data_IF_144753763761
#
_entry.id   IF_144753763761
#
_cell.length_a   1.000
_cell.length_b   1.000
_cell.length_c   1.000
_cell.angle_alpha   90.00
_cell.angle_beta   90.00
_cell.angle_gamma   90.00
#
_symmetry.space_group_name_H-M   'P 1'
#
loop_
_entity.id
_entity.type
_entity.pdbx_description
1 polymer ?
#
# COMPACT_ATOMS: atom_id res chain seq x y z
N UNK A 1 7.82 7.83 30.55
CA UNK A 1 8.90 7.81 29.26
C UNK A 1 8.24 8.31 28.03
N UNK A 2 8.66 8.34 27.43
CA UNK A 2 8.94 8.60 26.07
C UNK A 2 8.15 7.39 25.21
N UNK A 3 6.78 7.12 24.55
CA UNK A 3 6.65 5.93 24.21
C UNK A 3 7.54 6.19 22.42
N UNK A 4 8.21 4.68 22.38
CA UNK A 4 8.83 4.92 21.59
C UNK A 4 8.00 4.40 20.08
N UNK A 5 8.14 4.73 19.00
CA UNK A 5 7.53 4.72 17.83
C UNK A 5 8.43 3.38 17.03
N UNK A 6 7.63 1.95 16.41
CA UNK A 6 8.39 1.52 15.12
C UNK A 6 7.77 1.87 14.56
N UNK A 7 8.33 1.39 13.18
CA UNK A 7 8.25 1.81 12.06
C UNK A 7 7.25 0.44 11.70
N UNK A 8 6.24 -0.34 11.08
CA UNK A 8 6.16 -2.04 11.16
C UNK A 8 6.54 -2.05 10.21
N UNK A 9 6.78 -1.79 8.77
CA UNK A 9 7.20 -2.04 7.68
C UNK A 9 8.59 -2.22 7.95
N UNK A 10 9.49 -1.73 8.92
CA UNK A 10 10.72 -1.34 8.09
C UNK A 10 11.61 -2.62 9.29
N UNK A 11 10.51 -3.51 9.77
CA UNK A 11 11.31 -4.47 10.73
C UNK A 11 10.99 -5.71 9.94
N UNK A 12 12.00 -6.72 10.77
CA UNK A 12 11.98 -7.99 9.23
C UNK A 12 11.01 -8.93 9.76
N UNK A 13 10.42 -9.84 9.90
CA UNK A 13 9.52 -11.00 10.00
C UNK A 13 9.81 -11.67 11.49
N UNK A 14 11.26 -11.59 11.79
CA UNK A 14 11.19 -12.20 12.99
C UNK A 14 11.00 -11.27 13.72
N UNK A 15 11.53 -10.33 13.93
CA UNK A 15 11.68 -9.07 14.63
C UNK A 15 10.02 -8.85 15.18
N UNK A 16 9.02 -8.77 13.69
CA UNK A 16 7.52 -8.86 14.12
C UNK A 16 7.10 -10.01 14.67
N UNK A 17 7.64 -11.22 14.96
CA UNK A 17 7.25 -12.27 15.63
C UNK A 17 7.95 -12.53 17.00
N UNK A 18 8.87 -11.30 17.22
CA UNK A 18 9.60 -11.35 18.48
C UNK A 18 8.70 -10.09 19.27
N UNK A 19 7.83 -9.61 18.60
CA UNK A 19 6.84 -8.28 19.17
C UNK A 19 6.09 -8.82 20.24
N UNK A 20 5.66 -7.84 21.56
CA UNK A 20 4.39 -8.20 22.12
C UNK A 20 3.31 -7.97 21.88
N UNK A 21 2.09 -9.22 21.57
CA UNK A 21 1.56 -9.87 21.11
C UNK A 21 0.01 -8.23 21.55
N UNK A 22 0.31 -7.49 22.58
CA UNK A 22 -0.48 -6.55 23.18
C UNK A 22 0.61 -5.54 22.93
N UNK A 23 1.00 -5.06 22.42
CA UNK A 23 1.79 -4.11 21.58
C UNK A 23 0.43 -3.07 20.86
N UNK A 24 0.44 -2.18 21.03
CA UNK A 24 -0.98 -1.15 20.31
C UNK A 24 -0.13 -0.96 18.25
N UNK A 25 -0.26 -1.80 17.49
CA UNK A 25 -0.75 -1.64 15.95
C UNK A 25 -1.24 -0.42 15.48
N UNK A 26 -1.40 1.11 15.12
CA UNK A 26 -2.12 1.88 14.46
C UNK A 26 -1.77 1.91 12.73
N UNK A 27 -2.59 1.91 11.82
CA UNK A 27 -2.54 2.06 10.74
C UNK A 27 -3.22 3.60 10.47
N UNK A 28 -2.21 4.64 9.69
CA UNK A 28 -2.81 5.60 9.53
C UNK A 28 -3.35 6.19 8.34
N UNK A 29 -4.54 6.41 8.15
CA UNK A 29 -4.95 6.51 7.01
C UNK A 29 -4.54 8.48 6.60
N UNK A 30 -3.06 8.82 5.63
CA UNK A 30 -2.50 9.67 5.13
C UNK A 30 -1.67 9.68 6.72
N UNK A 31 -1.09 10.97 6.39
CA UNK A 31 0.03 11.60 7.06
C UNK A 31 -0.19 12.75 7.84
N UNK A 32 0.81 13.42 8.88
CA UNK A 32 0.75 14.43 9.27
C UNK A 32 0.41 14.48 10.85
N UNK A 33 -0.02 13.20 11.38
CA UNK A 33 -0.74 12.96 12.65
C UNK A 33 0.55 13.57 14.17
N UNK A 34 -0.16 13.83 14.74
CA UNK A 34 0.50 14.69 16.33
C UNK A 34 1.04 12.83 16.98
N UNK A 35 2.33 11.94 17.00
CA UNK A 35 2.27 10.87 17.59
C UNK A 35 2.76 11.09 19.17
N UNK A 36 2.79 12.11 19.59
CA UNK A 36 3.07 12.59 21.03
C UNK A 36 1.17 12.57 21.45
N UNK A 37 0.58 12.70 21.22
CA UNK A 37 -1.02 12.73 21.30
C UNK A 37 -1.76 11.50 20.40
N UNK A 38 -0.84 10.81 20.05
CA UNK A 38 -1.85 9.41 19.71
C UNK A 38 -1.19 8.12 20.59
N UNK A 39 0.58 8.56 21.10
CA UNK A 39 0.72 7.36 22.31
C UNK A 39 0.08 8.00 23.11
N UNK A 40 -0.43 9.22 23.84
CA UNK A 40 -1.36 9.37 25.08
C UNK A 40 -2.78 8.72 24.91
N UNK A 41 -3.41 8.61 24.22
CA UNK A 41 -4.70 8.55 23.82
C UNK A 41 -4.85 6.78 23.96
N UNK A 42 -3.46 6.11 23.53
CA UNK A 42 -3.40 4.41 23.43
C UNK A 42 -2.64 4.45 25.14
N UNK A 43 -2.67 5.52 25.62
CA UNK A 43 -2.26 5.24 27.38
C UNK A 43 -0.67 5.38 27.71
N UNK A 44 0.11 5.83 27.29
CA UNK A 44 1.42 6.30 26.57
C UNK A 44 2.39 4.84 27.04
N UNK A 45 1.78 3.78 26.05
CA UNK A 45 2.54 2.64 26.01
C UNK A 45 4.40 2.68 25.84
N UNK A 46 4.89 1.62 26.01
CA UNK A 46 6.36 1.51 26.01
C UNK A 46 6.63 1.78 24.81
N UNK A 47 5.91 1.29 23.56
CA UNK A 47 6.28 0.89 22.12
C UNK A 47 4.69 0.91 21.44
N UNK A 48 5.21 2.03 20.20
CA UNK A 48 4.01 1.66 19.63
C UNK A 48 4.25 1.20 18.57
N UNK A 49 3.72 0.24 17.37
CA UNK A 49 3.77 -0.37 15.77
C UNK A 49 3.21 0.59 15.18
N UNK A 50 3.43 1.69 14.49
CA UNK A 50 3.16 2.58 13.08
C UNK A 50 3.08 1.53 11.99
N UNK A 51 2.39 1.68 11.23
CA UNK A 51 1.85 0.73 9.93
C UNK A 51 2.16 1.66 8.75
N UNK A 52 2.88 1.58 7.45
CA UNK A 52 2.73 1.98 6.23
C UNK A 52 1.30 2.95 6.56
N UNK A 53 1.40 4.26 6.01
CA UNK A 53 0.16 5.33 5.70
C UNK A 53 -0.51 4.39 4.44
N UNK A 54 -1.75 4.22 4.87
CA UNK A 54 -2.92 4.22 3.85
C UNK A 54 -3.14 5.80 2.90
N UNK A 55 -2.85 5.47 1.51
CA UNK A 55 -2.73 7.16 1.05
C UNK A 55 -4.33 7.77 0.81
N UNK A 56 -5.21 6.92 0.38
CA UNK A 56 -6.44 7.94 -0.10
C UNK A 56 -7.36 6.41 -0.17
N UNK A 57 -8.75 6.92 -0.38
CA UNK A 57 -9.85 6.31 -0.66
C UNK A 57 -11.02 6.43 0.48
N UNK A 58 -10.74 7.21 1.38
CA UNK A 58 -11.53 7.90 2.18
C UNK A 58 -12.16 9.30 2.02
N UNK A 59 -13.37 9.57 2.28
CA UNK A 59 -13.99 11.11 2.33
C UNK A 59 -13.25 12.42 2.88
N UNK A 60 -12.63 12.84 1.59
CA UNK A 60 -11.93 14.41 1.84
C UNK A 60 -10.45 13.87 1.57
N UNK A 61 -10.05 12.67 1.49
CA UNK A 61 -8.67 12.46 0.78
C UNK A 61 -8.21 12.53 -0.29
N UNK A 62 -8.97 13.39 -1.16
CA UNK A 62 -8.86 13.67 -2.43
C UNK A 62 -8.83 12.62 -3.91
N UNK A 63 -9.04 11.61 -3.35
CA UNK A 63 -9.39 10.11 -4.30
C UNK A 63 -10.02 9.32 -3.52
N UNK A 64 -11.55 9.34 -3.16
CA UNK A 64 -12.51 9.30 -2.60
C UNK A 64 -13.35 7.92 -3.31
N UNK A 65 -13.77 6.89 -2.91
CA UNK A 65 -14.35 6.05 -3.19
C UNK A 65 -15.52 5.21 -2.44
N UNK A 66 -16.34 4.34 -3.03
CA UNK A 66 -17.96 4.07 -2.04
C UNK A 66 -16.78 3.63 -0.64
N UNK A 67 -17.43 4.10 0.39
CA UNK A 67 -17.33 3.88 1.86
C UNK A 67 -17.01 2.06 1.85
N UNK A 68 -18.19 1.59 1.24
CA UNK A 68 -18.07 -0.30 1.63
C UNK A 68 -17.05 -0.31 1.10
N UNK A 69 -16.56 -0.06 -0.01
CA UNK A 69 -15.30 -0.94 -0.84
C UNK A 69 -14.22 -0.27 0.09
N UNK A 70 -14.04 0.92 0.52
CA UNK A 70 -13.08 1.45 1.19
C UNK A 70 -12.97 0.19 2.60
N UNK A 71 -13.79 0.43 3.70
CA UNK A 71 -14.06 -0.47 4.78
C UNK A 71 -13.66 -1.91 4.55
N UNK A 72 -14.09 -2.54 3.36
CA UNK A 72 -14.05 -3.91 3.36
C UNK A 72 -12.83 -3.88 3.13
N UNK A 73 -11.31 -3.01 2.65
CA UNK A 73 -10.35 -3.40 2.69
C UNK A 73 -9.21 -3.02 3.56
N UNK A 74 -9.83 -2.20 4.36
CA UNK A 74 -9.16 -1.91 5.41
C UNK A 74 -9.44 -3.13 6.72
N UNK A 75 -10.58 -3.28 6.63
CA UNK A 75 -10.69 -4.52 7.76
C UNK A 75 -10.16 -5.67 7.64
N UNK A 76 -9.79 -6.19 6.21
CA UNK A 76 -9.12 -7.36 5.89
C UNK A 76 -7.37 -7.19 6.33
N UNK A 77 -6.90 -6.12 6.26
CA UNK A 77 -5.91 -5.21 6.82
C UNK A 77 -5.52 -5.33 8.34
N UNK A 78 -6.22 -5.11 9.37
CA UNK A 78 -6.37 -5.16 10.62
C UNK A 78 -6.75 -6.81 11.14
N UNK A 79 -7.28 -7.06 10.19
CA UNK A 79 -8.05 -8.63 10.91
C UNK A 79 -6.66 -9.51 10.24
N UNK A 80 -5.77 -8.94 9.35
CA UNK A 80 -4.49 -9.62 9.09
C UNK A 80 -3.88 -9.59 10.65
N UNK A 81 -3.55 -8.64 11.00
CA UNK A 81 -2.77 -8.41 12.34
C UNK A 81 -3.19 -9.18 13.56
N UNK A 82 -4.67 -9.30 13.53
CA UNK A 82 -5.73 -10.04 14.98
C UNK A 82 -5.41 -11.41 14.23
N UNK A 83 -4.84 -12.01 13.28
CA UNK A 83 -4.58 -13.47 12.36
C UNK A 83 -3.05 -13.66 13.55
N UNK A 84 -2.48 -12.96 13.01
CA UNK A 84 -0.96 -12.58 13.30
C UNK A 84 -1.17 -12.59 15.40
N UNK A 85 -2.45 -13.01 16.11
CA UNK A 85 -2.83 -12.32 17.33
C UNK A 85 -2.14 -11.26 17.86
N UNK A 86 -1.97 -10.11 17.23
CA UNK A 86 -2.29 -9.03 18.00
C UNK A 86 -3.43 -8.66 18.34
N UNK A 87 -3.36 -8.26 20.07
CA UNK A 87 -4.53 -7.70 20.72
C UNK A 87 -5.25 -6.47 20.22
N UNK A 88 -4.24 -5.62 20.16
CA UNK A 88 -4.27 -3.87 20.37
C UNK A 88 -4.08 -3.38 18.67
N UNK A 89 -4.72 -3.49 17.85
CA UNK A 89 -5.24 -3.19 16.49
C UNK A 89 -5.87 -1.83 15.95
N UNK A 90 -5.34 -0.85 15.67
CA UNK A 90 -6.30 0.44 15.49
C UNK A 90 -5.95 0.16 13.93
N UNK A 91 -7.06 1.73 13.17
CA UNK A 91 -6.66 2.75 12.28
C UNK A 91 -6.78 3.80 12.57
N UNK A 92 -5.89 4.62 12.78
CA UNK A 92 -6.41 6.09 12.84
C UNK A 92 -6.53 7.01 11.72
N UNK A 93 -7.74 7.57 11.92
CA UNK A 93 -8.86 8.34 10.71
C UNK A 93 -8.43 9.56 10.87
N UNK A 94 -8.46 10.31 9.80
CA UNK A 94 -7.74 12.00 9.89
C UNK A 94 -9.57 12.47 10.66
N UNK A 95 -9.19 13.72 10.83
CA UNK A 95 -10.36 14.88 10.96
C UNK A 95 -11.21 14.92 10.10
N UNK A 96 -12.35 14.84 10.15
CA UNK A 96 -13.35 15.21 9.28
C UNK A 96 -13.69 14.13 8.79
N UNK A 97 -13.73 12.65 9.65
CA UNK A 97 -14.23 11.65 9.10
C UNK A 97 -15.68 11.44 8.77
N UNK A 98 -16.75 11.34 8.22
CA UNK A 98 -18.24 11.77 8.85
C UNK A 98 -18.86 10.41 10.09
N UNK A 99 -19.03 11.09 10.66
CA UNK A 99 -19.56 10.04 12.02
C UNK A 99 -20.49 9.15 11.57
N UNK A 100 -21.54 8.85 10.58
CA UNK A 100 -22.03 8.08 10.32
C UNK A 100 -21.83 7.44 9.67
N UNK A 101 -20.58 7.41 9.01
CA UNK A 101 -20.04 6.40 7.77
C UNK A 101 -20.35 4.96 7.95
N UNK A 102 -20.43 3.89 6.95
CA UNK A 102 -20.48 2.69 7.47
C UNK A 102 -19.15 2.17 7.99
N UNK A 103 -18.03 2.85 7.42
CA UNK A 103 -16.28 3.11 7.94
C UNK A 103 -16.75 2.95 10.05
N UNK A 104 -16.93 4.28 10.13
CA UNK A 104 -16.78 4.44 11.76
C UNK A 104 -17.76 3.49 12.65
N UNK A 105 -19.21 2.98 11.89
CA UNK A 105 -20.61 2.03 12.43
C UNK A 105 -19.48 0.36 12.35
N UNK A 106 -19.12 0.23 11.66
CA UNK A 106 -18.53 -0.81 11.23
C UNK A 106 -16.77 -0.96 12.47
N UNK A 107 -15.70 -0.33 12.62
CA UNK A 107 -14.51 -0.19 12.68
C UNK A 107 -14.86 0.36 14.41
N UNK A 108 -15.70 1.24 15.00
CA UNK A 108 -15.54 1.85 16.14
C UNK A 108 -14.78 1.71 17.22
N UNK A 109 -14.64 0.26 18.12
CA UNK A 109 -13.70 -0.07 18.62
C UNK A 109 -12.73 -0.16 18.18
N UNK A 110 -11.92 0.01 16.82
CA UNK A 110 -10.64 -0.33 16.37
C UNK A 110 -10.22 1.17 15.43
N UNK A 111 -11.18 2.26 15.60
CA UNK A 111 -10.91 3.51 15.32
C UNK A 111 -10.49 4.50 16.32
N UNK A 112 -9.23 5.08 16.08
CA UNK A 112 -9.00 6.07 16.69
C UNK A 112 -8.69 7.61 16.34
N UNK A 113 -9.16 8.72 16.37
CA UNK A 113 -9.39 9.65 15.95
C UNK A 113 -8.74 10.82 17.18
N UNK A 114 -7.33 11.60 16.68
CA UNK A 114 -6.89 12.59 17.55
C UNK A 114 -7.74 13.94 17.31
N UNK A 115 -8.04 14.41 18.57
CA UNK A 115 -8.09 15.91 18.63
C UNK A 115 -7.08 17.21 18.01
N UNK A 116 -7.51 18.13 17.11
CA UNK A 116 -6.56 19.00 16.32
C UNK A 116 -6.80 18.63 14.58
N UNK A 117 -6.19 20.09 14.25
CA UNK A 117 -5.66 19.86 12.91
C UNK A 117 -5.52 18.48 11.99
N UNK A 118 -5.75 17.93 11.32
CA UNK A 118 -4.75 16.58 11.06
C UNK A 118 -4.30 17.64 10.00
N UNK A 119 -2.95 17.61 9.05
CA UNK A 119 -2.88 18.62 7.86
C UNK A 119 -2.60 17.12 7.53
N UNK A 120 -3.48 16.80 6.87
CA UNK A 120 -3.97 16.05 5.77
C UNK A 120 -3.16 16.81 4.62
N UNK A 121 -2.07 17.47 4.38
CA UNK A 121 -1.96 18.03 3.36
C UNK A 121 -2.50 17.47 2.11
N UNK A 122 -3.33 17.97 1.08
CA UNK A 122 -3.74 17.31 -0.11
C UNK A 122 -2.62 17.01 -0.42
N UNK A 123 -2.24 15.39 -0.69
CA UNK A 123 -1.21 14.86 -1.27
C UNK A 123 -1.03 15.42 -2.65
N UNK A 124 -0.02 16.34 -2.70
CA UNK A 124 0.61 17.20 -4.08
C UNK A 124 0.49 16.19 -5.18
N UNK A 125 0.76 14.67 -5.01
CA UNK A 125 0.97 13.57 -5.74
C UNK A 125 -0.45 12.95 -6.31
N UNK A 126 -1.82 13.54 -6.54
CA UNK A 126 -2.84 13.46 -7.05
C UNK A 126 -2.37 14.03 -8.36
N UNK A 127 -2.99 13.81 -9.60
CA UNK A 127 -2.94 14.59 -10.67
C UNK A 127 -3.97 15.39 -10.49
N UNK A 128 -3.45 16.57 -10.75
CA UNK A 128 -4.59 17.59 -11.44
C UNK A 128 -4.63 17.61 -12.68
N UNK A 129 -6.16 18.13 -13.00
CA UNK A 129 -6.77 18.62 -14.18
C UNK A 129 -5.97 18.80 -15.47
N UNK A 130 -4.75 19.69 -14.91
CA UNK A 130 -3.86 19.94 -16.08
C UNK A 130 -2.95 18.27 -16.38
N UNK A 131 -2.84 17.87 -15.55
CA UNK A 131 -2.57 16.14 -16.48
C UNK A 131 -3.03 15.21 -17.15
N UNK A 132 -4.53 15.92 -17.21
CA UNK A 132 -5.25 14.95 -18.56
C UNK A 132 -4.36 14.57 -19.55
N UNK A 133 -4.23 13.41 -20.29
CA UNK A 133 -3.85 12.85 -21.50
C UNK A 133 -2.20 12.23 -21.41
N UNK A 134 -2.12 12.22 -19.74
CA UNK A 134 -0.73 11.54 -19.39
C UNK A 134 -0.98 10.33 -19.20
N UNK A 135 -0.34 9.38 -18.87
CA UNK A 135 -0.36 8.40 -18.38
C UNK A 135 -0.05 8.35 -16.84
N UNK A 136 -1.39 7.15 -16.74
CA UNK A 136 -1.03 7.49 -14.74
C UNK A 136 -0.64 6.45 -14.43
N UNK A 137 0.22 6.36 -13.62
CA UNK A 137 1.34 5.12 -12.93
C UNK A 137 0.60 5.21 -11.83
N UNK A 138 0.69 3.59 -11.48
CA UNK A 138 -0.29 3.20 -10.39
C UNK A 138 0.35 2.40 -9.72
N UNK A 139 1.60 2.68 -8.85
CA UNK A 139 2.24 1.48 -8.39
C UNK A 139 2.12 1.05 -7.19
N UNK A 140 1.90 -0.54 -6.77
CA UNK A 140 1.13 -1.01 -6.05
C UNK A 140 2.14 -2.09 -5.31
N UNK A 141 2.77 -1.44 -3.91
CA UNK A 141 3.98 -2.34 -3.17
C UNK A 141 2.82 -3.77 -2.34
N UNK A 142 3.87 -3.88 -1.61
CA UNK A 142 3.00 -4.83 -0.51
C UNK A 142 3.63 -4.64 0.63
N UNK A 143 3.27 -5.02 2.05
CA UNK A 143 3.95 -5.26 3.14
C UNK A 143 4.16 -6.71 3.43
N UNK A 144 5.03 -7.15 3.39
CA UNK A 144 5.23 -8.77 3.78
C UNK A 144 6.39 -9.24 4.04
N UNK A 145 6.44 -10.22 4.80
CA UNK A 145 7.78 -11.09 5.39
C UNK A 145 8.98 -11.36 3.86
N UNK A 146 10.07 -10.39 4.28
CA UNK A 146 11.30 -11.07 3.24
C UNK A 146 12.19 -11.51 3.74
N UNK A 147 12.22 -12.61 4.83
CA UNK A 147 13.01 -13.36 5.59
C UNK A 147 13.61 -12.21 6.62
N UNK A 148 14.87 -13.05 6.60
CA UNK A 148 15.71 -12.57 8.18
C UNK A 148 16.11 -11.24 7.69
N UNK A 149 16.85 -10.61 6.40
CA UNK A 149 17.39 -10.00 6.40
C UNK A 149 16.86 -8.62 5.57
N UNK A 150 15.94 -8.71 4.91
CA UNK A 150 15.01 -7.45 4.49
C UNK A 150 13.73 -7.21 5.15
N UNK A 151 13.28 -5.67 5.24
CA UNK A 151 12.32 -5.10 5.65
C UNK A 151 10.74 -5.45 5.00
N UNK A 152 10.35 -5.41 5.64
CA UNK A 152 8.33 -5.71 5.34
C UNK A 152 8.09 -5.27 4.09
N UNK A 153 8.49 -3.62 3.85
CA UNK A 153 8.51 -3.01 3.05
C UNK A 153 9.27 -3.02 1.16
N UNK A 154 9.98 -3.62 1.17
CA UNK A 154 10.78 -4.33 0.07
C UNK A 154 9.45 -3.97 -1.27
N UNK A 155 8.75 -4.66 -1.28
CA UNK A 155 7.50 -4.22 -2.93
C UNK A 155 7.24 -2.98 -3.40
N UNK A 156 7.74 -2.38 -1.74
CA UNK A 156 6.45 -1.08 -2.05
C UNK A 156 7.87 -0.02 -2.19
N UNK A 157 8.98 -0.24 -1.40
CA UNK A 157 10.25 0.40 -1.92
C UNK A 157 10.45 0.36 -3.21
N UNK A 158 10.69 -0.97 -3.85
CA UNK A 158 11.24 -1.09 -5.06
C UNK A 158 10.09 -0.60 -6.10
N UNK A 159 8.93 -0.55 -5.97
CA UNK A 159 7.92 0.01 -7.03
C UNK A 159 7.53 0.99 -7.25
N UNK A 160 7.81 1.96 -6.42
CA UNK A 160 8.01 3.57 -5.88
C UNK A 160 8.99 3.86 -6.31
N UNK A 161 10.32 3.22 -6.37
CA UNK A 161 11.42 4.01 -7.26
C UNK A 161 11.36 3.78 -8.97
N UNK A 162 10.48 2.73 -8.90
CA UNK A 162 10.69 2.44 -10.45
C UNK A 162 9.80 3.71 -11.10
N UNK A 163 8.40 3.61 -10.21
CA UNK A 163 7.51 4.76 -11.00
C UNK A 163 8.03 6.36 -10.89
N UNK A 164 8.75 6.57 -9.72
CA UNK A 164 9.44 7.72 -9.44
C UNK A 164 10.40 8.16 -10.70
N UNK A 165 11.13 7.28 -10.68
CA UNK A 165 11.96 6.72 -11.74
C UNK A 165 11.49 7.33 -13.56
N UNK A 166 10.38 6.75 -13.70
CA UNK A 166 9.87 6.83 -14.95
C UNK A 166 9.30 8.17 -15.07
N UNK A 167 8.76 8.81 -14.06
CA UNK A 167 7.77 9.95 -14.07
C UNK A 167 9.08 11.53 -14.14
N UNK A 168 10.18 11.07 -13.53
CA UNK A 168 11.33 11.85 -13.86
C UNK A 168 11.96 11.58 -15.62
N UNK A 169 11.73 10.33 -15.91
CA UNK A 169 12.33 10.15 -17.59
C UNK A 169 11.68 11.00 -18.50
N UNK A 170 10.48 10.65 -18.20
CA UNK A 170 8.89 10.98 -19.15
C UNK A 170 7.93 11.68 -18.46
N UNK A 171 8.21 12.79 -17.79
CA UNK A 171 7.55 14.15 -16.84
C UNK A 171 6.69 14.78 -18.37
N UNK A 172 6.03 14.57 -18.97
CA UNK A 172 5.55 15.37 -19.47
C UNK A 172 4.46 14.43 -20.51
N UNK A 173 4.64 12.85 -20.16
CA UNK A 173 3.59 12.02 -20.73
C UNK A 173 3.73 11.20 -19.73
N UNK A 174 3.99 11.33 -18.47
CA UNK A 174 3.41 10.10 -17.06
C UNK A 174 3.10 11.11 -15.70
N UNK A 175 2.05 10.34 -14.81
CA UNK A 175 1.92 11.30 -13.35
C UNK A 175 1.96 10.02 -12.77
N UNK A 176 2.44 9.75 -11.68
CA UNK A 176 2.10 9.13 -10.85
C UNK A 176 1.61 8.67 -9.61
N UNK A 177 0.80 8.15 -9.02
CA UNK A 177 -0.23 7.83 -7.90
C UNK A 177 0.42 7.88 -6.89
N UNK A 178 0.71 8.42 -5.46
CA UNK A 178 1.33 7.45 -4.15
C UNK A 178 1.44 6.00 -4.01
N UNK A 179 2.29 5.57 -3.87
CA UNK A 179 2.27 3.98 -3.71
C UNK A 179 1.55 3.59 -2.91
N UNK A 180 0.60 2.60 -3.38
CA UNK A 180 -0.20 1.50 -2.10
C UNK A 180 0.78 0.64 -1.57
N UNK A 181 0.70 0.30 -0.20
CA UNK A 181 1.81 -0.45 0.77
C UNK A 181 1.38 -1.56 0.72
N UNK A 182 -0.22 -1.75 0.17
CA UNK A 182 -0.93 -3.28 0.64
C UNK A 182 -1.17 -3.70 -0.61
N UNK A 183 -1.31 -5.46 -0.68
CA UNK A 183 -1.90 -6.06 -2.13
C UNK A 183 -2.49 -7.14 -1.31
N UNK A 184 -2.45 -8.39 -2.53
CA UNK A 184 -3.08 -9.56 -1.44
C UNK A 184 -2.10 -10.36 -1.85
N UNK A 185 -1.44 -11.09 -0.58
CA UNK A 185 -1.09 -11.84 -0.42
C UNK A 185 -2.02 -13.14 0.11
N UNK A 186 -2.00 -14.32 -0.79
CA UNK A 186 -2.94 -16.08 -0.42
C UNK A 186 -1.77 -16.78 -0.01
N UNK A 187 -0.57 -16.43 0.61
CA UNK A 187 0.07 -17.45 1.18
C UNK A 187 0.35 -17.14 2.94
N UNK A 188 0.07 -16.12 3.51
CA UNK A 188 0.47 -15.13 4.70
C UNK A 188 0.85 -15.95 5.70
N UNK A 189 -0.13 -17.26 5.55
CA UNK A 189 -0.36 -17.84 7.19
C UNK A 189 0.92 -18.57 7.83
N UNK A 190 2.16 -18.57 7.36
CA UNK A 190 3.12 -19.24 7.92
C UNK A 190 4.14 -18.04 8.23
N UNK A 191 4.34 -17.13 8.46
CA UNK A 191 4.94 -15.88 9.01
C UNK A 191 3.88 -14.40 9.72
N UNK A 192 4.65 -14.36 10.60
CA UNK A 192 3.82 -12.82 10.80
C UNK A 192 4.03 -11.46 10.23
N UNK A 193 3.81 -10.63 10.14
CA UNK A 193 3.77 -9.54 9.79
C UNK A 193 3.14 -9.31 8.31
N UNK A 194 2.72 -10.37 6.93
CA UNK A 194 2.18 -10.14 6.08
C UNK A 194 0.90 -9.26 5.80
N UNK A 195 0.50 -8.29 5.06
CA UNK A 195 -0.71 -7.89 5.47
C UNK A 195 -1.24 -8.56 3.98
N UNK A 196 -2.99 -8.73 4.17
CA UNK A 196 -3.75 -9.67 2.87
C UNK A 196 -4.85 -8.19 3.01
N UNK A 197 -5.04 -7.64 1.88
CA UNK A 197 -6.24 -7.07 1.85
C UNK A 197 -7.05 -8.02 1.19
N UNK A 198 -7.39 -9.07 0.57
CA UNK A 198 -8.19 -10.06 -0.28
C UNK A 198 -8.37 -9.87 -1.16
N UNK A 199 -8.32 -10.48 -2.06
CA UNK A 199 -8.40 -10.64 -3.51
C UNK A 199 -9.70 -9.65 -3.92
N UNK A 200 -10.92 -10.03 -3.77
CA UNK A 200 -12.04 -9.21 -4.08
C UNK A 200 -12.18 -7.66 -3.71
N UNK A 201 -11.83 -7.48 -2.23
CA UNK A 201 -11.83 -6.34 -1.45
C UNK A 201 -10.54 -5.42 -2.85
N UNK A 202 -9.23 -6.18 -2.82
CA UNK A 202 -8.38 -5.43 -4.09
C UNK A 202 -9.14 -5.06 -5.57
N UNK A 203 -9.71 -5.54 -5.91
CA UNK A 203 -10.10 -5.41 -7.40
C UNK A 203 -11.43 -4.41 -7.14
N UNK A 204 -11.92 -4.69 -5.99
CA UNK A 204 -13.16 -3.60 -6.37
C UNK A 204 -12.68 -2.49 -6.13
N UNK A 205 -11.60 -2.23 -5.12
CA UNK A 205 -11.44 -0.81 -4.55
C UNK A 205 -10.13 -0.41 -5.61
N UNK A 206 -9.38 -1.20 -6.38
CA UNK A 206 -9.04 -0.35 -7.57
C UNK A 206 -9.67 -0.28 -8.54
N UNK A 207 -10.57 -0.87 -9.05
CA UNK A 207 -12.24 -0.33 -9.99
C UNK A 207 -12.67 0.75 -9.39
N UNK A 208 -13.01 0.82 -7.87
CA UNK A 208 -13.68 2.47 -7.61
C UNK A 208 -12.30 3.45 -8.12
N UNK A 209 -11.34 2.97 -7.80
CA UNK A 209 -10.25 4.14 -8.10
C UNK A 209 -10.37 4.62 -9.17
N UNK A 210 -10.33 3.44 -10.53
CA UNK A 210 -10.13 3.77 -11.76
C UNK A 210 -11.88 4.85 -12.01
N UNK A 211 -12.01 3.92 -11.77
CA UNK A 211 -14.31 4.56 -12.03
C UNK A 211 -14.01 6.16 -11.57
N UNK A 212 -13.12 6.95 -10.01
CA UNK A 212 -13.52 8.12 -9.88
C UNK A 212 -12.13 9.02 -10.99
N UNK A 213 -11.09 8.21 -11.77
CA UNK A 213 -9.72 8.93 -12.52
C UNK A 213 -10.86 9.33 -13.61
N UNK A 214 -11.89 8.37 -14.13
CA UNK A 214 -12.26 8.03 -15.48
C UNK A 214 -13.52 9.33 -15.52
N UNK A 215 -14.11 9.75 -14.61
CA UNK A 215 -15.14 10.31 -14.08
C UNK A 215 -14.50 11.60 -14.27
N UNK A 216 -13.46 12.04 -13.55
CA UNK A 216 -11.87 13.70 -13.74
C UNK A 216 -11.75 12.96 -15.22
N UNK A 217 -11.73 12.67 -16.02
CA UNK A 217 -11.28 12.36 -17.74
C UNK A 217 -9.91 12.49 -17.57
N UNK A 218 -9.28 11.17 -16.69
CA UNK A 218 -8.31 10.23 -17.05
C UNK A 218 -8.81 9.55 -17.79
N UNK A 219 -7.78 8.90 -19.14
CA UNK A 219 -7.98 7.79 -19.69
C UNK A 219 -7.26 7.01 -19.66
N UNK A 220 -6.17 7.04 -19.32
CA UNK A 220 -5.04 5.90 -19.08
C UNK A 220 -4.15 6.02 -17.96
N UNK A 221 -4.01 4.46 -17.82
CA UNK A 221 -3.87 3.59 -16.58
C UNK A 221 -2.66 3.02 -16.37
N UNK A 222 -1.72 3.12 -16.26
CA UNK A 222 -1.13 2.10 -15.81
C UNK A 222 -0.38 1.29 -14.33
N UNK A 223 -1.14 -0.07 -14.24
CA UNK A 223 -1.29 -0.42 -12.41
C UNK A 223 0.67 -1.53 -12.99
N UNK A 224 1.07 -0.84 -11.85
CA UNK A 224 2.53 -1.34 -11.96
C UNK A 224 2.32 -2.17 -10.24
N UNK A 225 2.48 -3.55 -10.24
CA UNK A 225 3.13 -4.29 -9.44
C UNK A 225 4.57 -4.30 -8.55
N UNK A 226 4.47 -4.52 -7.40
CA UNK A 226 6.01 -4.15 -6.42
C UNK A 226 6.15 -6.09 -6.27
N UNK A 227 4.51 -6.26 -5.78
CA UNK A 227 4.71 -7.86 -5.45
C UNK A 227 3.86 -9.00 -6.61
N UNK A 228 4.78 -9.99 -6.82
CA UNK A 228 4.01 -10.93 -7.54
C UNK A 228 2.22 -11.14 -7.28
N UNK A 229 2.04 -11.66 -5.95
CA UNK A 229 0.64 -12.01 -5.31
C UNK A 229 -0.25 -11.29 -5.76
N UNK A 230 -0.03 -9.91 -6.20
CA UNK A 230 -0.71 -8.78 -6.80
C UNK A 230 -1.32 -9.40 -8.57
N UNK A 231 -0.36 -9.91 -8.62
CA UNK A 231 -0.66 -10.14 -10.56
C UNK A 231 -1.92 -10.88 -11.14
N UNK A 232 -2.43 -11.78 -10.95
CA UNK A 232 -3.60 -12.45 -11.05
C UNK A 232 -4.44 -10.67 -11.10
N UNK A 233 -4.96 -10.29 -10.10
CA UNK A 233 -5.84 -9.27 -9.38
C UNK A 233 -5.99 -8.39 -11.16
N UNK A 234 -4.58 -8.11 -10.73
CA UNK A 234 -4.47 -6.62 -11.14
C UNK A 234 -4.91 -6.68 -13.11
N UNK A 235 -4.70 -8.06 -13.88
CA UNK A 235 -4.91 -8.65 -14.65
C UNK A 235 -6.40 -8.50 -15.03
N UNK A 236 -7.10 -8.69 -13.99
CA UNK A 236 -8.33 -8.89 -13.32
C UNK A 236 -9.00 -7.45 -13.47
N UNK A 237 -8.68 -6.63 -12.72
CA UNK A 237 -8.83 -4.95 -12.42
C UNK A 237 -8.87 -4.32 -13.99
N UNK A 238 -7.73 -4.63 -14.84
CA UNK A 238 -7.54 -4.33 -16.21
C UNK A 238 -8.99 -4.66 -17.42
N UNK A 239 -9.37 -5.86 -17.19
CA UNK A 239 -10.37 -6.55 -17.89
C UNK A 239 -11.72 -5.86 -17.49
N UNK A 240 -12.09 -5.88 -16.33
CA UNK A 240 -13.46 -5.35 -15.82
C UNK A 240 -13.08 -3.63 -16.13
N UNK A 241 -12.00 -2.89 -16.12
CA UNK A 241 -12.00 -1.55 -16.51
C UNK A 241 -12.19 -1.10 -17.95
N UNK A 242 -11.73 -1.92 -18.76
CA UNK A 242 -12.12 -2.05 -19.69
C UNK A 242 -13.77 -2.24 -20.51
N UNK A 243 -14.18 -2.80 -20.06
CA UNK A 243 -15.83 -2.90 -19.84
C UNK A 243 -16.16 -2.40 -19.25
N UNK A 244 -16.06 -1.42 -17.98
CA UNK A 244 -16.86 -0.95 -17.85
C UNK A 244 -16.68 0.69 -18.34
N UNK A 245 -15.21 1.16 -19.16
CA UNK A 245 -14.63 2.24 -19.75
C UNK A 245 -14.68 1.56 -20.98
N UNK A 246 -15.23 1.55 -22.29
CA UNK A 246 -14.77 1.58 -23.32
C UNK A 246 -13.78 2.94 -24.19
N UNK A 247 -13.65 3.69 -23.18
CA UNK A 247 -13.11 4.59 -24.12
C UNK A 247 -11.61 4.76 -23.34
N UNK A 248 -11.37 3.90 -22.21
CA UNK A 248 -9.77 3.99 -21.96
C UNK A 248 -8.70 3.40 -22.57
N UNK A 249 -7.61 3.67 -22.14
CA UNK A 249 -6.57 2.65 -21.88
C UNK A 249 -6.11 2.28 -20.51
N UNK A 250 -6.37 0.83 -20.39
CA UNK A 250 -6.05 0.19 -18.75
C UNK A 250 -4.74 -0.89 -19.27
N UNK A 251 -3.42 -0.79 -18.50
CA UNK A 251 -2.95 -1.98 -18.54
C UNK A 251 -2.48 -2.00 -17.66
N UNK A 252 -1.53 -3.60 -17.44
CA UNK A 252 -0.53 -4.10 -16.49
C UNK A 252 0.37 -4.84 -16.97
N UNK A 253 1.44 -4.73 -16.43
CA UNK A 253 2.36 -5.67 -15.99
C UNK A 253 2.74 -6.98 -15.81
N UNK A 254 3.35 -8.27 -15.45
CA UNK A 254 3.52 -9.02 -14.45
C UNK A 254 4.30 -7.86 -13.23
N UNK A 255 5.99 -8.60 -13.40
CA UNK A 255 6.46 -7.81 -12.89
C UNK A 255 7.74 -6.65 -13.31
N UNK A 256 8.06 -5.84 -12.65
CA UNK A 256 8.97 -4.44 -13.18
C UNK A 256 9.80 -5.52 -14.50
N UNK A 257 10.47 -6.67 -14.20
CA UNK A 257 11.92 -7.35 -15.15
C UNK A 257 11.25 -7.94 -15.76
N UNK A 258 9.64 -7.77 -16.44
CA UNK A 258 9.02 -9.20 -17.13
C UNK A 258 9.90 -8.62 -18.45
N UNK A 259 10.33 -7.92 -19.18
CA UNK A 259 10.05 -7.36 -20.46
C UNK A 259 11.42 -7.68 -21.14
N UNK A 260 11.60 -7.22 -22.11
CA UNK A 260 13.47 -7.35 -23.13
C UNK A 260 14.60 -7.27 -22.24
N UNK A 261 14.15 -5.74 -21.06
CA UNK A 261 15.46 -5.14 -20.93
C UNK A 261 15.52 -5.81 -20.09
N UNK A 262 14.67 -6.37 -19.06
CA UNK A 262 14.79 -6.55 -17.81
C UNK A 262 15.40 -8.04 -17.65
N UNK A 263 15.01 -8.99 -19.11
CA UNK A 263 15.11 -10.29 -18.93
C UNK A 263 16.58 -10.35 -19.49
N UNK A 264 17.17 -9.34 -20.54
CA UNK A 264 18.41 -9.51 -20.92
C UNK A 264 18.86 -9.21 -19.76
N UNK A 265 19.35 -8.15 -18.69
CA UNK A 265 19.87 -7.83 -17.39
C UNK A 265 19.99 -8.91 -16.64
N UNK A 266 18.78 -9.73 -16.16
CA UNK A 266 18.51 -10.93 -15.30
C UNK A 266 19.60 -11.81 -16.20
N UNK A 267 19.70 -11.90 -17.38
CA UNK A 267 20.54 -12.99 -17.99
C UNK A 267 22.00 -13.09 -17.87
N UNK A 268 21.99 -11.63 -17.80
CA UNK A 268 23.55 -11.08 -18.01
C UNK A 268 23.94 -10.91 -16.54
N UNK A 269 23.16 -10.44 -15.23
CA UNK A 269 23.80 -10.33 -14.10
C UNK A 269 23.59 -11.31 -12.90
N UNK A 270 22.29 -12.11 -13.24
CA UNK A 270 21.88 -13.05 -12.12
C UNK A 270 23.04 -14.25 -11.73
N UNK A 271 23.65 -14.43 -10.74
CA UNK A 271 24.22 -15.64 -10.33
C UNK A 271 23.89 -16.70 -10.22
N UNK A 272 22.03 -16.37 -9.17
CA UNK A 272 21.44 -17.79 -8.14
C UNK A 272 21.27 -18.28 -9.59
N UNK A 273 20.92 -19.68 -8.53
CA UNK A 273 20.24 -20.95 -9.88
C UNK A 273 18.76 -20.75 -10.13
N UNK A 274 17.65 -21.38 -10.60
CA UNK A 274 16.11 -21.12 -11.00
C UNK A 274 16.04 -21.43 -9.37
N UNK A 275 15.13 -20.43 -8.84
CA UNK A 275 14.37 -20.31 -8.01
C UNK A 275 15.39 -19.48 -7.02
N UNK A 276 16.20 -18.91 -7.02
CA UNK A 276 17.24 -18.29 -6.18
C UNK A 276 17.11 -16.74 -6.39
N UNK A 277 15.86 -15.98 -7.06
CA UNK A 277 15.69 -14.74 -7.43
C UNK A 277 14.92 -13.95 -7.24
N UNK A 278 13.56 -14.69 -6.68
CA UNK A 278 12.80 -14.01 -6.72
C UNK A 278 12.03 -13.37 -5.37
N UNK A 279 11.83 -13.89 -3.98
CA UNK A 279 11.18 -13.82 -2.74
C UNK A 279 12.56 -13.69 -2.02
N UNK A 280 12.60 -12.46 -1.21
CA UNK A 280 13.72 -12.29 -0.50
C UNK A 280 15.08 -12.99 -1.01
N UNK A 281 15.43 -12.72 -2.44
CA UNK A 281 16.56 -13.54 -2.74
C UNK A 281 17.32 -12.58 -3.27
N UNK A 282 18.28 -12.73 -4.51
CA UNK A 282 19.57 -11.41 -4.86
C UNK A 282 18.67 -10.69 -5.92
N UNK A 283 17.95 -10.73 -6.39
CA UNK A 283 17.02 -8.75 -6.76
C UNK A 283 16.63 -8.15 -6.24
N UNK A 284 15.99 -8.92 -5.13
CA UNK A 284 14.95 -8.03 -4.31
C UNK A 284 16.06 -7.33 -3.18
N UNK A 285 16.99 -8.09 -2.59
CA UNK A 285 18.52 -8.35 -1.51
C UNK A 285 19.63 -6.64 -2.67
N UNK A 286 19.17 -7.45 -3.66
CA UNK A 286 20.35 -6.07 -4.91
C UNK A 286 19.70 -4.73 -5.01
N UNK A 287 18.09 -4.36 -5.14
CA UNK A 287 17.61 -3.73 -4.87
C UNK A 287 17.50 -2.60 -3.58
N UNK A 288 17.39 -3.40 -2.91
CA UNK A 288 17.56 -2.93 -1.49
C UNK A 288 18.55 -2.43 -1.11
N UNK A 289 20.06 -3.02 -1.39
CA UNK A 289 21.41 -2.55 -1.52
C UNK A 289 21.66 -1.10 -2.80
N UNK A 290 20.87 -0.75 -3.42
CA UNK A 290 21.18 0.27 -3.75
C UNK A 290 20.26 1.68 -3.72
N UNK A 291 19.20 1.32 -3.14
CA UNK A 291 18.18 2.13 -2.94
C UNK A 291 18.00 2.40 -1.52
N UNK A 292 18.82 1.70 -0.81
CA UNK A 292 19.08 2.18 0.87
C UNK A 292 20.52 1.60 1.18
#
# INVERSE_FOLDING_TARGET
MATRILRFDELSWDQVASLPRDIPLVLPLGSGYDLELLASQLSDPPQLGLLPTFPFGWRGSGLEIPDRVFTRYISNLLDSLRDDSFSRVYCLAPQGFDPQSFFIEQLSSACLRLPGPTHIVPMSYLPPDTERGKVILIPIGHTEQHGFHLPLCVDTIIIEAIANGTVTKVPTRSWTLPVMPYGVSTHRSSFAGTLNAGGRAFEDFWLAVIDVLVARGFDRMYLMSGHGGNTSFLVNIVKYAGERHRRIFCATTWLHTSGRIGAAALEKYRTSPIGGMGHACELETAYLLHLR
#
